data_IF_124352538264
#
_entry.id   IF_124352538264
#
_cell.length_a   1.000
_cell.length_b   1.000
_cell.length_c   1.000
_cell.angle_alpha   90.00
_cell.angle_beta   90.00
_cell.angle_gamma   90.00
#
_symmetry.space_group_name_H-M   'P 1'
#
loop_
_entity.id
_entity.type
_entity.pdbx_description
1 polymer ?
#
# COMPACT_ATOMS: atom_id res chain seq x y z
N UNK A 1 11.48 6.87 -7.12
CA UNK A 1 10.06 6.14 -7.49
C UNK A 1 9.08 6.18 -7.06
N UNK A 2 7.52 6.61 -7.70
CA UNK A 2 6.50 7.33 -6.89
C UNK A 2 6.16 5.71 -6.58
N UNK A 3 5.17 5.55 -5.27
CA UNK A 3 4.38 4.31 -5.06
C UNK A 3 3.46 4.49 -5.16
N UNK A 4 3.06 3.67 -5.78
CA UNK A 4 1.15 3.58 -6.57
C UNK A 4 0.21 2.94 -5.24
N UNK A 5 0.91 2.47 -4.14
CA UNK A 5 -0.02 1.92 -2.92
C UNK A 5 0.78 2.38 -1.90
N UNK A 6 0.28 2.59 -0.54
CA UNK A 6 0.80 2.42 0.82
C UNK A 6 1.58 0.96 1.10
N UNK A 7 1.96 1.19 2.04
CA UNK A 7 2.93 0.03 2.46
C UNK A 7 2.02 -0.92 3.69
N UNK A 8 1.76 -2.40 3.76
CA UNK A 8 1.11 -2.70 4.83
C UNK A 8 2.34 -3.86 5.27
N UNK A 9 2.20 -3.30 6.89
CA UNK A 9 1.20 -2.91 7.45
C UNK A 9 1.39 -1.52 7.82
N UNK A 10 0.62 -0.55 7.49
CA UNK A 10 0.62 0.90 8.01
C UNK A 10 -0.02 1.15 8.87
N UNK A 11 0.52 2.53 9.48
CA UNK A 11 -0.33 3.22 10.58
C UNK A 11 -1.04 4.50 10.02
N UNK A 12 -2.29 4.60 10.46
CA UNK A 12 -2.85 6.14 10.11
C UNK A 12 -2.79 7.03 11.37
N UNK A 13 -2.27 7.61 11.08
CA UNK A 13 -1.93 9.00 12.03
C UNK A 13 -3.32 9.84 12.08
N UNK A 14 -3.55 10.70 13.01
CA UNK A 14 -4.52 12.13 13.05
C UNK A 14 -3.98 12.37 13.87
N UNK A 15 -4.12 14.50 13.13
CA UNK A 15 -3.75 14.83 14.20
C UNK A 15 -4.34 16.25 14.15
N UNK A 16 -4.68 17.41 14.96
CA UNK A 16 -4.86 18.86 15.09
C UNK A 16 -5.36 18.89 13.67
N UNK A 17 -6.59 19.10 12.76
CA UNK A 17 -6.27 19.74 11.34
C UNK A 17 -5.81 20.93 11.21
N UNK A 18 -5.92 21.91 12.57
CA UNK A 18 -4.96 22.87 12.55
C UNK A 18 -3.41 23.13 11.60
N UNK A 19 -2.74 22.03 12.40
CA UNK A 19 -1.97 21.34 12.18
C UNK A 19 -0.80 20.40 11.24
N UNK A 20 -2.28 20.11 10.47
CA UNK A 20 -2.12 18.83 9.61
C UNK A 20 -1.45 19.45 8.24
N UNK A 21 -0.81 20.63 7.78
CA UNK A 21 -0.12 20.61 6.84
C UNK A 21 1.49 20.82 7.41
N UNK A 22 1.52 21.19 8.75
CA UNK A 22 3.10 21.36 9.58
C UNK A 22 3.01 20.11 9.60
N UNK A 23 2.44 18.59 10.06
CA UNK A 23 2.60 17.75 10.06
C UNK A 23 3.45 17.14 9.04
N UNK A 24 2.48 17.32 7.86
CA UNK A 24 2.67 17.04 6.55
C UNK A 24 3.88 16.66 6.35
N UNK A 25 4.55 18.15 6.25
CA UNK A 25 5.73 19.42 5.91
C UNK A 25 7.08 18.47 6.91
N UNK A 26 6.51 18.18 8.05
CA UNK A 26 7.29 17.32 8.87
C UNK A 26 8.36 16.27 8.19
N UNK A 27 7.22 15.32 7.52
CA UNK A 27 7.71 14.03 7.31
C UNK A 27 8.31 13.98 5.67
N UNK A 28 8.60 15.41 5.55
CA UNK A 28 9.72 15.67 4.39
C UNK A 28 10.69 14.75 4.30
N UNK A 29 10.76 13.37 3.70
CA UNK A 29 12.01 12.29 3.44
C UNK A 29 11.71 11.07 4.34
N UNK A 30 10.31 10.80 4.67
CA UNK A 30 9.56 9.87 4.82
C UNK A 30 9.29 9.01 4.08
N UNK A 31 10.21 7.67 4.06
CA UNK A 31 9.19 6.60 2.84
C UNK A 31 7.61 5.98 2.36
N UNK A 32 6.99 6.48 1.74
CA UNK A 32 5.62 6.15 1.41
C UNK A 32 4.47 6.57 2.65
N UNK A 33 4.41 7.91 2.78
CA UNK A 33 3.85 8.71 3.43
C UNK A 33 2.36 9.18 2.54
N UNK A 34 1.12 9.05 2.84
CA UNK A 34 -0.08 8.81 1.77
C UNK A 34 -0.91 10.15 2.91
N UNK A 35 -1.56 10.69 2.26
CA UNK A 35 -2.31 11.71 2.76
C UNK A 35 -3.59 12.08 1.69
N UNK A 36 -4.12 12.33 2.37
CA UNK A 36 -5.76 12.27 1.77
C UNK A 36 -6.35 13.42 2.42
N UNK A 37 -5.77 14.63 3.34
CA UNK A 37 -6.04 16.00 3.51
C UNK A 37 -6.69 15.79 5.40
N UNK A 38 -6.92 14.31 5.71
CA UNK A 38 -7.45 14.78 7.22
C UNK A 38 -6.53 13.79 7.64
N UNK A 39 -5.71 12.67 7.54
CA UNK A 39 -5.19 11.85 8.08
C UNK A 39 -3.52 11.56 7.39
N UNK A 40 -2.77 10.94 7.87
CA UNK A 40 -1.12 10.81 7.47
C UNK A 40 -1.00 9.24 7.83
N UNK A 41 -0.80 8.55 6.92
CA UNK A 41 -0.67 7.18 6.75
C UNK A 41 0.89 6.71 6.35
N UNK A 42 1.71 5.98 6.80
CA UNK A 42 2.97 5.94 7.03
C UNK A 42 3.31 4.25 7.50
N UNK A 43 4.31 3.83 6.61
CA UNK A 43 4.91 2.30 7.30
C UNK A 43 5.11 2.31 8.55
N UNK A 44 4.14 1.17 9.41
CA UNK A 44 4.87 0.90 10.65
C UNK A 44 6.38 0.48 11.02
N UNK A 45 6.97 0.88 9.32
CA UNK A 45 8.27 0.50 10.06
C UNK A 45 9.26 1.71 9.97
N UNK A 46 8.46 2.68 9.96
CA UNK A 46 9.02 4.46 9.95
C UNK A 46 8.82 4.89 11.53
N UNK A 47 9.46 4.01 12.65
CA UNK A 47 9.18 4.73 13.93
C UNK A 47 9.47 5.88 14.21
N UNK A 48 10.52 6.33 14.19
CA UNK A 48 10.92 7.79 14.22
C UNK A 48 10.19 8.95 13.75
N UNK A 49 9.31 8.75 12.69
CA UNK A 49 8.72 9.23 12.11
C UNK A 49 6.96 9.34 12.95
N UNK A 50 6.56 7.96 13.02
CA UNK A 50 5.43 7.50 14.33
C UNK A 50 5.83 8.77 15.47
N UNK A 51 7.00 8.07 16.21
CA UNK A 51 7.64 9.09 17.61
C UNK A 51 7.36 10.74 17.43
N UNK A 52 8.08 10.93 16.36
CA UNK A 52 7.95 12.40 15.94
C UNK A 52 6.22 12.84 16.06
N UNK A 53 5.65 12.55 15.16
CA UNK A 53 4.32 12.76 14.98
C UNK A 53 3.45 13.09 16.56
N UNK A 54 3.84 11.81 17.47
CA UNK A 54 3.15 11.94 18.55
C UNK A 54 4.00 12.75 19.19
N UNK A 55 4.89 13.47 19.38
CA UNK A 55 5.52 13.72 20.43
C UNK A 55 5.75 15.46 19.97
N UNK A 56 5.44 15.89 18.45
CA UNK A 56 5.35 16.85 18.42
C UNK A 56 4.01 17.45 17.94
N UNK A 57 2.95 16.87 17.48
CA UNK A 57 1.84 16.82 17.05
C UNK A 57 0.42 16.45 18.12
N UNK A 58 1.41 15.78 18.53
CA UNK A 58 0.03 15.10 19.55
C UNK A 58 -0.90 13.69 18.99
N UNK A 59 -0.63 13.28 17.99
CA UNK A 59 -1.07 12.23 17.25
C UNK A 59 -1.64 10.74 17.78
N UNK A 60 -2.75 11.22 17.13
CA UNK A 60 -3.29 9.30 17.56
C UNK A 60 -3.13 8.30 16.50
N UNK A 61 -3.24 7.08 16.72
CA UNK A 61 -3.03 5.86 16.07
C UNK A 61 -3.69 4.93 16.13
N UNK A 62 -3.67 4.34 14.69
CA UNK A 62 -4.71 3.64 14.46
C UNK A 62 -3.35 2.25 13.60
N UNK A 63 -2.97 1.34 14.12
CA UNK A 63 -1.96 -0.04 13.49
C UNK A 63 -2.59 -0.90 12.44
N UNK A 64 -2.00 -1.46 12.07
CA UNK A 64 -2.65 -3.07 10.92
C UNK A 64 -2.90 -2.28 9.41
N UNK A 65 -2.99 -0.88 9.28
CA UNK A 65 -3.83 0.06 8.39
C UNK A 65 -3.42 -0.58 7.03
N UNK A 66 -3.63 -0.72 5.66
CA UNK A 66 -4.02 -1.15 4.37
C UNK A 66 -3.30 -1.96 4.40
N UNK A 67 -4.34 -3.17 5.01
CA UNK A 67 -4.15 -4.77 4.89
C UNK A 67 -4.64 -4.84 3.26
N UNK A 68 -5.54 -4.27 2.13
CA UNK A 68 -5.73 -4.17 1.19
C UNK A 68 -4.55 -4.22 0.01
N UNK A 69 -3.53 -3.87 0.38
CA UNK A 69 -2.51 -3.65 -0.15
C UNK A 69 -1.44 -4.35 0.14
N UNK A 70 -1.78 -5.48 1.22
CA UNK A 70 -0.56 -6.29 1.28
C UNK A 70 -0.11 -7.38 -0.21
N UNK A 71 -0.45 -7.83 -0.85
CA UNK A 71 0.02 -8.12 -2.08
C UNK A 71 0.76 -7.23 -2.77
N UNK A 72 0.12 -5.61 -2.68
CA UNK A 72 1.09 -5.14 -3.79
C UNK A 72 2.69 -4.55 -3.02
N UNK A 73 2.75 -4.64 -1.13
CA UNK A 73 3.83 -4.80 -0.61
C UNK A 73 4.59 -5.48 -0.96
N UNK A 74 4.18 -7.10 -1.07
CA UNK A 74 4.91 -8.07 -0.77
C UNK A 74 5.55 -8.05 -2.63
N UNK A 75 4.89 -7.83 -3.66
CA UNK A 75 5.02 -8.16 -4.56
C UNK A 75 6.49 -6.89 -5.22
N UNK A 76 6.10 -5.76 -4.30
CA UNK A 76 7.17 -5.24 -4.79
C UNK A 76 8.77 -5.47 -4.04
N UNK A 77 8.44 -6.12 -2.85
CA UNK A 77 9.27 -6.06 -1.65
C UNK A 77 10.33 -7.22 -2.41
N UNK A 78 9.73 -8.16 -3.01
CA UNK A 78 10.06 -9.31 -3.79
C UNK A 78 10.70 -9.47 -5.17
N UNK A 79 10.54 -7.92 -5.87
CA UNK A 79 10.84 -7.75 -7.03
C UNK A 79 10.48 -7.59 -8.30
N UNK A 80 8.94 -7.86 -7.96
CA UNK A 80 7.55 -8.39 -8.94
C UNK A 80 7.55 -7.27 -9.98
N UNK A 81 7.30 -7.11 -11.16
CA UNK A 81 7.78 -6.14 -12.38
C UNK A 81 6.18 -5.34 -12.08
N UNK A 82 6.63 -4.15 -12.36
CA UNK A 82 5.41 -2.53 -12.31
C UNK A 82 4.19 -3.38 -12.51
N UNK A 83 4.00 -3.75 -14.02
CA UNK A 83 2.96 -4.25 -14.84
C UNK A 83 2.02 -5.46 -13.92
N UNK A 84 2.33 -6.67 -13.66
CA UNK A 84 2.47 -7.32 -12.44
C UNK A 84 1.80 -7.20 -11.59
N UNK A 85 2.89 -6.33 -10.93
CA UNK A 85 2.33 -5.40 -9.61
C UNK A 85 1.11 -4.49 -9.38
N UNK A 86 0.70 -4.00 -10.47
CA UNK A 86 -1.12 -3.21 -10.66
C UNK A 86 -1.55 -4.09 -11.17
N UNK A 87 -1.68 -5.51 -11.85
CA UNK A 87 -2.82 -6.00 -12.48
C UNK A 87 -3.51 -6.89 -11.75
N UNK A 88 -1.58 -7.58 -10.79
CA UNK A 88 -2.13 -8.53 -9.50
C UNK A 88 -3.14 -7.66 -8.21
N UNK A 89 -2.31 -6.40 -7.76
CA UNK A 89 -3.33 -5.46 -7.14
C UNK A 89 -4.77 -5.10 -7.26
N UNK A 90 -5.10 -4.98 -9.28
CA UNK A 90 -6.33 -5.07 -9.41
C UNK A 90 -7.07 -5.88 -9.04
N UNK A 91 -6.47 -7.50 -9.10
CA UNK A 91 -7.20 -8.42 -9.56
C UNK A 91 -7.44 -9.39 -7.96
N UNK A 92 -6.44 -8.60 -7.02
CA UNK A 92 -6.03 -9.49 -5.26
C UNK A 92 -7.57 -10.11 -4.94
N UNK A 93 -8.21 -8.76 -4.75
CA UNK A 93 -9.62 -9.48 -3.81
C UNK A 93 -11.10 -10.61 -5.00
N UNK A 94 -10.59 -10.57 -6.29
CA UNK A 94 -11.11 -11.79 -6.69
C UNK A 94 -10.46 -12.75 -7.16
N UNK A 95 -9.29 -12.81 -6.92
CA UNK A 95 -8.21 -14.09 -7.19
C UNK A 95 -8.91 -14.96 -6.35
N UNK A 96 -9.38 -15.09 -4.62
CA UNK A 96 -9.38 -15.60 -3.38
C UNK A 96 -8.13 -16.30 -3.31
N UNK A 97 -6.92 -16.01 -3.91
CA UNK A 97 -5.56 -16.31 -3.67
C UNK A 97 -5.05 -15.27 -2.35
N UNK A 98 -3.96 -16.17 -1.25
CA UNK A 98 -3.49 -15.18 -0.56
C UNK A 98 -2.29 -14.57 -1.28
N UNK A 99 -1.62 -13.29 -0.56
CA UNK A 99 -0.72 -12.43 -1.47
C UNK A 99 0.63 -13.04 -1.67
N UNK A 100 1.10 -13.83 -1.02
CA UNK A 100 2.05 -14.85 -0.97
C UNK A 100 1.80 -15.80 -2.20
N UNK A 101 0.97 -16.65 -2.57
CA UNK A 101 0.59 -17.47 -3.62
C UNK A 101 0.86 -16.69 -5.21
N UNK A 102 -0.11 -15.19 -5.17
CA UNK A 102 0.12 -14.53 -6.03
C UNK A 102 1.21 -13.97 -6.78
N UNK A 103 2.37 -13.53 -5.36
CA UNK A 103 3.46 -13.02 -5.53
C UNK A 103 4.43 -14.09 -5.84
N UNK A 104 4.50 -15.52 -5.64
CA UNK A 104 4.88 -16.62 -6.26
C UNK A 104 4.56 -16.81 -7.63
N UNK A 105 3.30 -16.66 -8.25
CA UNK A 105 3.22 -17.26 -9.24
C UNK A 105 3.33 -15.89 -10.02
N UNK A 106 3.73 -15.00 -9.71
CA UNK A 106 4.22 -13.36 -10.89
C UNK A 106 5.44 -13.61 -10.87
N UNK A 107 6.11 -14.35 -10.11
CA UNK A 107 7.98 -14.76 -10.38
C UNK A 107 8.36 -16.30 -10.53
N UNK A 108 7.91 -16.55 -10.69
CA UNK A 108 7.84 -18.26 -11.12
C UNK A 108 7.70 -18.30 -12.99
N UNK A 109 6.50 -17.80 -12.85
CA UNK A 109 5.87 -17.61 -14.39
C UNK A 109 5.30 -16.25 -14.93
N UNK A 110 5.78 -14.93 -15.18
CA UNK A 110 5.56 -13.91 -15.45
C UNK A 110 4.38 -13.96 -16.46
N UNK A 111 4.85 -14.61 -17.99
CA UNK A 111 4.49 -14.27 -18.90
C UNK A 111 2.72 -15.15 -18.96
N UNK A 112 2.75 -16.56 -18.29
CA UNK A 112 1.35 -17.05 -17.81
C UNK A 112 0.83 -16.24 -17.25
N UNK A 113 1.70 -15.62 -15.80
CA UNK A 113 0.62 -14.92 -14.65
C UNK A 113 -0.22 -13.51 -15.52
N UNK A 114 0.88 -12.88 -16.36
CA UNK A 114 0.11 -11.99 -17.04
C UNK A 114 -0.83 -12.68 -18.07
N UNK A 115 -1.02 -12.99 -18.57
CA UNK A 115 -2.01 -13.50 -19.61
C UNK A 115 -3.01 -14.14 -18.50
N UNK A 116 -3.30 -14.50 -17.24
CA UNK A 116 -4.49 -15.14 -16.23
C UNK A 116 -5.08 -13.86 -15.87
N UNK A 117 -4.49 -13.22 -15.07
CA UNK A 117 -4.78 -11.93 -14.06
C UNK A 117 -5.44 -10.90 -15.34
N UNK A 118 -4.77 -10.88 -16.70
CA UNK A 118 -5.49 -10.04 -17.96
C UNK A 118 -6.50 -10.53 -17.93
N UNK A 119 -7.34 -11.81 -18.02
CA UNK A 119 -8.08 -12.63 -18.18
C UNK A 119 -9.19 -12.61 -17.48
N UNK A 120 -8.57 -12.09 -15.87
CA UNK A 120 -9.73 -12.42 -15.25
C UNK A 120 -10.20 -10.97 -14.77
N UNK A 121 -9.12 -9.96 -14.74
CA UNK A 121 -9.68 -8.25 -15.23
C UNK A 121 -10.71 -8.12 -15.74
N UNK A 122 -10.46 -8.43 -17.16
CA UNK A 122 -11.63 -8.55 -18.39
C UNK A 122 -12.70 -8.99 -18.05
N UNK A 123 -12.49 -10.30 -17.10
CA UNK A 123 -14.07 -10.93 -17.12
C UNK A 123 -14.74 -9.98 -15.82
N UNK A 124 -13.90 -9.53 -14.78
CA UNK A 124 -14.67 -8.85 -13.65
C UNK A 124 -15.39 -7.58 -14.45
N UNK A 125 -15.10 -7.05 -15.37
CA UNK A 125 -15.49 -5.62 -15.96
C UNK A 125 -17.13 -5.64 -16.53
N UNK A 126 -17.28 -7.51 -17.21
CA UNK A 126 -18.32 -7.28 -17.65
C UNK A 126 -19.98 -7.15 -16.47
N UNK A 127 -20.71 -6.40 -16.82
CA UNK A 127 -21.51 -6.22 -15.79
C UNK A 127 -22.47 -7.69 -15.43
N UNK A 128 -23.09 -8.49 -14.89
CA UNK A 128 -23.82 -9.06 -14.65
C UNK A 128 -25.50 -8.28 -14.44
#
# INVERSE_FOLDING_TARGET
MHHDYPEYPSVKATVDPSRYMDAVRALNGVRQVFCDGESIMLPEAEVEAIEMLRLRFNATFEYGQAEEYEFATKARDAGVKAELLRLGQAVCDITGQHAEVMVRAALEDPSATLLAWSALYRSSMIPH
#
